data_IF_180624551109
#
_entry.id   IF_180624551109
#
_cell.length_a   1.000
_cell.length_b   1.000
_cell.length_c   1.000
_cell.angle_alpha   90.00
_cell.angle_beta   90.00
_cell.angle_gamma   90.00
#
_symmetry.space_group_name_H-M   'P 1'
#
loop_
_entity.id
_entity.type
_entity.pdbx_description
1 polymer ?
#
# COMPACT_ATOMS: atom_id res chain seq x y z
N UNK A 1 -26.30 69.05 -17.00
CA UNK A 1 -26.68 67.45 -16.56
C UNK A 1 -25.88 67.26 -17.39
N UNK A 2 -25.56 65.57 -16.88
CA UNK A 2 -24.79 64.55 -17.72
C UNK A 2 -23.68 64.35 -17.53
N UNK A 3 -23.69 63.88 -15.75
CA UNK A 3 -22.41 63.02 -15.54
C UNK A 3 -22.02 62.14 -14.69
N UNK A 4 -22.94 61.06 -15.46
CA UNK A 4 -23.52 60.00 -14.70
C UNK A 4 -23.61 58.44 -15.77
N UNK A 5 -22.51 58.88 -16.59
CA UNK A 5 -22.49 57.45 -17.84
C UNK A 5 -21.01 56.77 -18.19
N UNK A 6 -20.05 57.46 -16.91
CA UNK A 6 -18.56 56.76 -17.09
C UNK A 6 -18.36 55.91 -16.07
N UNK A 7 -18.81 55.64 -15.07
CA UNK A 7 -18.60 54.77 -13.82
C UNK A 7 -19.16 53.17 -13.73
N UNK A 8 -19.57 52.85 -15.44
CA UNK A 8 -20.45 51.28 -15.06
C UNK A 8 -18.99 50.68 -15.96
N UNK A 9 -18.29 51.07 -16.42
CA UNK A 9 -17.53 50.37 -17.98
C UNK A 9 -15.96 49.80 -16.96
N UNK A 10 -15.67 50.05 -15.47
CA UNK A 10 -14.38 49.30 -15.18
C UNK A 10 -14.49 48.41 -14.19
N UNK A 11 -15.70 47.73 -13.55
CA UNK A 11 -16.28 46.95 -12.98
C UNK A 11 -15.94 45.48 -13.34
N UNK A 12 -16.38 45.33 -14.90
CA UNK A 12 -16.28 44.19 -15.47
C UNK A 12 -14.71 43.47 -15.72
N UNK A 13 -13.79 43.90 -15.80
CA UNK A 13 -12.76 43.48 -16.10
C UNK A 13 -11.86 42.30 -14.94
N UNK A 14 -12.73 42.90 -13.84
CA UNK A 14 -12.04 41.81 -12.64
C UNK A 14 -12.25 40.27 -12.12
N UNK A 15 -13.22 40.34 -12.97
CA UNK A 15 -13.49 38.49 -12.93
C UNK A 15 -13.27 37.09 -13.70
N UNK A 16 -11.86 37.56 -14.26
CA UNK A 16 -10.98 36.81 -15.04
C UNK A 16 -9.72 36.44 -14.53
N UNK A 17 -9.74 36.62 -13.36
CA UNK A 17 -8.12 36.28 -13.28
C UNK A 17 -7.98 35.06 -11.53
N UNK A 18 -8.90 34.37 -11.44
CA UNK A 18 -9.06 33.22 -10.35
C UNK A 18 -9.27 31.73 -11.32
N UNK A 19 -8.60 31.72 -12.32
CA UNK A 19 -8.38 30.69 -13.05
C UNK A 19 -7.22 29.91 -12.35
N UNK A 20 -7.12 28.94 -11.18
CA UNK A 20 -6.32 27.92 -10.61
C UNK A 20 -4.86 27.53 -11.80
N UNK A 21 -4.50 28.82 -11.67
CA UNK A 21 -3.09 28.50 -13.00
C UNK A 21 -1.93 28.42 -12.14
N UNK A 22 -2.01 27.83 -11.18
CA UNK A 22 -0.12 27.20 -10.62
C UNK A 22 -0.01 26.03 -11.11
N UNK A 23 -0.17 25.41 -12.93
CA UNK A 23 0.68 24.37 -13.34
C UNK A 23 2.09 24.66 -13.29
N UNK A 24 2.09 24.21 -12.03
CA UNK A 24 3.73 23.84 -11.42
C UNK A 24 3.43 21.94 -11.52
N UNK A 25 4.23 20.87 -12.14
CA UNK A 25 4.38 19.93 -12.34
C UNK A 25 4.22 19.60 -10.65
N UNK A 26 3.49 19.04 -9.85
CA UNK A 26 4.25 18.00 -8.40
C UNK A 26 5.08 17.65 -8.21
N UNK A 27 5.59 18.21 -6.73
CA UNK A 27 7.29 18.59 -6.61
C UNK A 27 7.04 16.69 -6.08
N UNK A 28 8.16 16.21 -7.06
CA UNK A 28 8.33 14.29 -7.06
C UNK A 28 8.94 14.26 -5.56
N UNK A 29 8.33 13.97 -4.79
CA UNK A 29 9.02 13.84 -3.80
C UNK A 29 9.47 11.87 -3.38
N UNK A 30 10.70 12.11 -3.45
CA UNK A 30 11.57 10.37 -3.26
C UNK A 30 11.50 10.61 -2.01
N UNK A 31 10.55 9.41 -1.55
CA UNK A 31 10.90 8.53 -0.58
C UNK A 31 11.93 7.52 -0.27
N UNK A 32 12.57 7.36 0.67
CA UNK A 32 13.63 6.16 1.12
C UNK A 32 12.39 5.23 1.45
N UNK A 33 12.64 4.05 0.85
CA UNK A 33 11.76 2.52 1.49
C UNK A 33 12.81 1.76 1.76
N UNK A 34 12.59 1.38 3.46
CA UNK A 34 13.40 1.04 4.07
C UNK A 34 13.07 -0.73 3.52
N UNK A 35 14.13 -1.46 2.81
CA UNK A 35 13.93 -2.84 3.10
C UNK A 35 13.95 -3.52 4.08
N UNK A 36 12.58 -3.57 4.31
CA UNK A 36 11.61 -4.80 5.65
C UNK A 36 12.98 -6.19 5.36
N UNK A 37 13.27 -7.02 6.22
CA UNK A 37 13.44 -8.12 6.17
C UNK A 37 12.67 -9.21 5.50
N UNK A 38 12.71 -9.90 4.55
CA UNK A 38 10.99 -10.76 4.49
C UNK A 38 11.16 -11.67 4.69
N UNK A 39 12.22 -12.37 6.21
CA UNK A 39 11.64 -13.06 6.75
C UNK A 39 10.50 -12.49 7.94
N UNK A 40 11.01 -10.89 8.37
CA UNK A 40 10.37 -10.35 9.45
C UNK A 40 8.92 -10.25 9.45
N UNK A 41 9.23 -9.80 7.77
CA UNK A 41 7.30 -9.46 7.01
C UNK A 41 6.66 -10.60 7.22
N UNK A 42 7.13 -11.65 6.62
CA UNK A 42 6.34 -12.93 6.70
C UNK A 42 5.87 -13.01 8.20
N UNK A 43 6.85 -13.34 9.15
CA UNK A 43 6.14 -13.48 10.52
C UNK A 43 4.81 -12.15 10.77
N UNK A 44 5.44 -11.10 10.35
CA UNK A 44 4.15 -10.21 10.62
C UNK A 44 3.48 -10.71 10.40
N UNK A 45 2.87 -10.96 8.86
CA UNK A 45 1.54 -11.72 8.32
C UNK A 45 0.98 -12.87 8.78
N UNK A 46 1.72 -13.43 9.45
CA UNK A 46 1.57 -14.99 10.01
C UNK A 46 0.83 -14.44 11.55
N UNK A 47 1.90 -13.73 11.94
CA UNK A 47 1.12 -13.07 13.57
C UNK A 47 -0.30 -12.30 13.57
N UNK A 48 -0.30 -11.67 12.51
CA UNK A 48 -1.65 -11.17 12.15
C UNK A 48 -2.83 -12.47 12.48
N UNK A 49 -2.40 -13.57 11.11
CA UNK A 49 -3.88 -14.41 11.20
C UNK A 49 -3.97 -15.44 12.47
N UNK A 50 -2.57 -15.72 13.30
CA UNK A 50 -2.44 -16.27 14.32
C UNK A 50 -3.15 -15.67 15.52
N UNK A 51 -3.34 -14.08 15.47
CA UNK A 51 -4.54 -13.54 16.48
C UNK A 51 -5.75 -13.59 15.66
N UNK A 52 -6.11 -14.26 14.54
CA UNK A 52 -7.88 -14.20 13.92
C UNK A 52 -7.64 -12.94 13.15
N UNK A 53 -6.50 -12.22 12.72
CA UNK A 53 -7.07 -11.08 11.97
C UNK A 53 -7.74 -12.57 10.13
N UNK A 54 -8.51 -11.78 9.93
CA UNK A 54 -8.54 -12.44 8.32
C UNK A 54 -7.82 -12.24 7.59
N UNK A 55 -7.66 -13.40 6.08
CA UNK A 55 -7.12 -12.63 5.19
C UNK A 55 -7.36 -11.62 4.17
N UNK A 56 -7.01 -11.39 3.49
CA UNK A 56 -7.04 -9.85 2.49
C UNK A 56 -6.38 -9.74 1.10
N UNK A 57 -6.06 -8.68 1.10
CA UNK A 57 -5.32 -8.54 -0.23
C UNK A 57 -3.90 -8.76 -0.41
N UNK A 58 -3.46 -9.07 0.84
CA UNK A 58 -2.35 -9.18 1.09
C UNK A 58 -1.64 -10.62 0.42
N UNK A 59 -2.93 -11.37 0.67
CA UNK A 59 -2.41 -12.68 -0.27
C UNK A 59 -1.98 -12.82 -1.91
N UNK A 60 -2.70 -11.97 -2.56
CA UNK A 60 -1.90 -11.22 -3.65
C UNK A 60 -0.40 -11.07 -3.76
N UNK A 61 0.26 -11.09 -3.13
CA UNK A 61 1.44 -10.90 -2.69
C UNK A 61 2.55 -11.59 -2.43
N UNK A 62 1.76 -12.66 -1.76
CA UNK A 62 2.43 -14.43 -1.49
C UNK A 62 3.81 -14.60 -2.19
N UNK A 63 3.13 -14.69 -3.28
CA UNK A 63 4.55 -15.22 -4.43
C UNK A 63 5.74 -14.51 -4.48
N UNK A 64 5.50 -13.04 -4.05
CA UNK A 64 6.59 -12.13 -4.32
C UNK A 64 7.39 -12.11 -2.84
N UNK A 65 6.65 -12.04 -1.72
CA UNK A 65 7.40 -12.62 -0.11
C UNK A 65 8.04 -13.55 0.06
N UNK A 66 7.44 -14.95 -1.17
CA UNK A 66 8.00 -16.48 -0.49
C UNK A 66 9.23 -16.40 -1.22
N UNK A 67 9.25 -15.63 -2.92
CA UNK A 67 10.40 -15.49 -3.74
C UNK A 67 11.66 -15.00 -3.11
N UNK A 68 10.98 -13.77 -2.35
CA UNK A 68 12.30 -13.13 -1.49
C UNK A 68 12.79 -13.63 -0.44
N UNK A 69 12.01 -14.41 0.63
CA UNK A 69 12.31 -15.33 1.93
C UNK A 69 13.16 -16.62 0.93
N UNK A 70 12.93 -17.19 -0.14
CA UNK A 70 13.73 -17.91 -0.77
C UNK A 70 15.24 -17.89 -0.84
N UNK A 71 14.80 -16.35 -1.91
CA UNK A 71 16.26 -15.90 -1.75
C UNK A 71 17.17 -15.61 -0.81
N UNK A 72 17.00 -15.05 0.62
CA UNK A 72 17.28 -15.22 1.45
C UNK A 72 17.74 -16.81 2.56
N UNK A 73 16.50 -17.23 2.14
CA UNK A 73 16.66 -18.73 3.42
C UNK A 73 15.57 -20.01 2.17
N UNK A 74 16.13 -20.53 1.64
CA UNK A 74 15.23 -21.10 0.48
C UNK A 74 14.57 -22.02 1.17
N UNK A 75 15.03 -23.54 2.89
CA UNK A 75 14.14 -24.29 3.40
C UNK A 75 13.23 -23.00 3.77
N UNK A 76 13.42 -22.16 4.46
CA UNK A 76 12.15 -21.41 5.13
C UNK A 76 10.90 -20.45 3.95
N UNK A 77 11.82 -20.56 2.88
CA UNK A 77 10.58 -20.35 1.77
C UNK A 77 9.69 -21.45 1.33
N UNK A 78 10.36 -22.81 0.82
CA UNK A 78 9.48 -23.73 0.75
C UNK A 78 8.74 -23.94 1.88
N UNK A 79 8.76 -23.51 3.14
CA UNK A 79 8.03 -24.26 4.34
C UNK A 79 6.62 -23.02 4.31
N UNK A 80 6.95 -21.67 4.10
CA UNK A 80 6.52 -21.08 3.83
C UNK A 80 5.42 -20.92 2.76
N UNK A 81 5.87 -21.34 1.35
CA UNK A 81 5.41 -21.26 0.21
C UNK A 81 3.59 -22.48 0.47
N UNK A 82 4.05 -23.21 0.77
CA UNK A 82 3.42 -24.51 1.22
C UNK A 82 2.09 -23.69 2.61
N UNK A 83 2.79 -23.21 3.00
CA UNK A 83 1.80 -22.36 3.94
C UNK A 83 0.89 -21.40 3.74
N UNK A 84 1.44 -20.45 2.77
CA UNK A 84 0.64 -19.32 2.11
C UNK A 84 0.01 -19.79 1.59
N UNK A 85 0.30 -20.46 0.42
CA UNK A 85 -0.66 -21.27 -0.86
C UNK A 85 -1.65 -21.92 0.01
N UNK A 86 -1.33 -22.65 1.18
CA UNK A 86 -2.34 -23.35 1.89
C UNK A 86 -3.55 -22.12 2.29
N UNK A 87 -3.58 -21.23 2.70
CA UNK A 87 -4.04 -20.19 3.25
C UNK A 87 -4.90 -19.16 2.58
N UNK A 88 -4.19 -18.93 1.46
CA UNK A 88 -4.54 -18.39 0.05
C UNK A 88 -5.92 -19.16 -0.48
N UNK A 89 -5.54 -20.38 -0.51
CA UNK A 89 -6.50 -21.37 -1.11
C UNK A 89 -7.87 -21.75 -0.27
N UNK A 90 -7.54 -21.71 1.56
CA UNK A 90 -8.68 -21.63 2.31
C UNK A 90 -8.12 -20.98 3.57
N UNK A 91 -8.92 -19.41 3.10
CA UNK A 91 -8.75 -18.60 4.45
C UNK A 91 -8.82 -18.95 5.92
N UNK A 92 -10.34 -20.11 5.84
CA UNK A 92 -10.98 -20.44 7.15
C UNK A 92 -9.55 -20.94 7.58
N UNK A 93 -8.41 -22.03 7.25
CA UNK A 93 -7.17 -22.64 7.98
C UNK A 93 -6.09 -21.08 8.26
N UNK A 94 -6.45 -20.16 8.04
CA UNK A 94 -5.41 -18.84 8.42
C UNK A 94 -4.42 -18.77 10.10
N UNK A 95 -5.40 -19.11 10.29
CA UNK A 95 -5.04 -19.12 11.99
C UNK A 95 -4.04 -20.37 12.75
N UNK A 96 -4.65 -21.72 12.75
CA UNK A 96 -3.91 -22.66 12.93
C UNK A 96 -2.87 -22.65 11.89
N UNK A 97 -3.06 -22.59 10.67
CA UNK A 97 -1.48 -22.92 9.89
C UNK A 97 -0.78 -22.15 10.35
N UNK A 98 -1.20 -20.58 10.69
CA UNK A 98 0.04 -19.04 10.92
C UNK A 98 0.86 -20.05 12.46
N UNK A 99 -0.30 -20.46 12.87
CA UNK A 99 0.80 -20.81 14.62
C UNK A 99 1.63 -22.03 13.87
N UNK A 100 1.84 -22.69 13.24
CA UNK A 100 2.46 -23.91 13.02
C UNK A 100 3.76 -22.71 12.36
N UNK A 101 3.48 -22.59 11.27
CA UNK A 101 4.60 -21.28 10.44
C UNK A 101 5.41 -20.95 11.41
N UNK A 102 5.02 -20.19 12.03
CA UNK A 102 5.66 -19.23 13.39
C UNK A 102 6.49 -20.22 13.99
N UNK A 103 6.73 -21.03 14.28
CA UNK A 103 7.10 -22.11 15.25
C UNK A 103 8.94 -22.61 14.27
N UNK A 104 8.54 -22.45 13.04
CA UNK A 104 9.31 -23.44 11.67
C UNK A 104 10.28 -21.96 11.02
N UNK A 105 9.39 -20.36 11.43
CA UNK A 105 10.93 -19.48 10.89
C UNK A 105 11.68 -19.12 11.87
#
# INVERSE_FOLDING_TARGET
MNRQLLAAALVAAAMFGVGCAQSGTPEIETYQVTVVDPINEAKAILTNYANGMPVTSEAESYPDLIKRVKEKDAAKGDILEKGLMGIKANPATARPVAIELLKQL
#
